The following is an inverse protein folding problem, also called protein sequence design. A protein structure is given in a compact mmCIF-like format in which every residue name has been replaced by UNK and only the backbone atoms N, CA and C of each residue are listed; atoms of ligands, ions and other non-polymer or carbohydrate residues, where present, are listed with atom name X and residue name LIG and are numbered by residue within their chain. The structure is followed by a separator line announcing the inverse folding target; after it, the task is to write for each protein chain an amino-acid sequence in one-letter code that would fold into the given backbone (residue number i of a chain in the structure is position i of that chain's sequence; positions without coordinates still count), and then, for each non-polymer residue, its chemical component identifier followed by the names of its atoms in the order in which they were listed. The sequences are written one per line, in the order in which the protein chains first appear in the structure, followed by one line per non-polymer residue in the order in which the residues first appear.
data_IF_032937922044
#
_entry.id   IF_032937922044
#
_cell.length_a   1.000
_cell.length_b   1.000
_cell.length_c   1.000
_cell.angle_alpha   90.00
_cell.angle_beta   90.00
_cell.angle_gamma   90.00
#
_symmetry.space_group_name_H-M   'P 1'
#
loop_
_entity.id
_entity.type
_entity.pdbx_description
1 polymer ?
#
# COMPACT_ATOMS: atom_id res chain seq x y z
N UNK A 1 -18.13 -38.50 31.84
CA UNK A 1 -18.42 -38.27 30.76
C UNK A 1 -17.20 -37.14 30.37
N UNK A 2 -16.58 -37.56 29.37
CA UNK A 2 -14.92 -36.53 28.80
C UNK A 2 -15.51 -35.95 27.56
N UNK A 3 -15.79 -34.94 27.62
CA UNK A 3 -16.20 -33.93 26.47
C UNK A 3 -14.99 -34.09 25.64
N UNK A 4 -14.63 -34.54 24.27
CA UNK A 4 -13.79 -34.17 23.43
C UNK A 4 -13.78 -32.89 22.97
N UNK A 5 -12.96 -31.60 23.10
CA UNK A 5 -12.46 -30.70 22.22
C UNK A 5 -12.29 -31.54 20.97
N UNK A 6 -13.54 -30.84 19.87
CA UNK A 6 -13.48 -31.24 18.24
C UNK A 6 -11.41 -30.50 17.86
N UNK A 7 -10.98 -30.94 17.50
CA UNK A 7 -9.83 -30.31 16.98
C UNK A 7 -10.78 -30.01 15.74
N UNK A 8 -10.76 -28.71 15.39
CA UNK A 8 -10.61 -27.76 14.13
C UNK A 8 -9.88 -28.26 13.11
N UNK A 9 -10.45 -29.07 11.58
CA UNK A 9 -9.68 -28.91 11.00
C UNK A 9 -8.96 -27.72 10.27
N UNK A 10 -7.42 -27.58 10.20
CA UNK A 10 -7.13 -26.14 10.18
C UNK A 10 -6.34 -26.16 8.84
N UNK A 11 -7.28 -25.74 8.31
CA UNK A 11 -7.04 -25.55 6.28
C UNK A 11 -5.74 -24.97 6.13
N UNK A 12 -4.96 -25.47 5.05
CA UNK A 12 -4.10 -25.07 4.89
C UNK A 12 -3.73 -23.16 4.29
N UNK A 13 -5.06 -23.14 3.67
CA UNK A 13 -5.39 -21.46 3.40
C UNK A 13 -5.11 -20.28 4.51
N UNK A 14 -5.76 -20.52 5.68
CA UNK A 14 -6.22 -20.25 6.88
C UNK A 14 -4.76 -19.95 7.39
N UNK A 15 -3.65 -20.51 7.58
CA UNK A 15 -1.83 -20.72 8.21
C UNK A 15 -1.34 -20.03 7.95
N UNK A 16 -1.35 -19.46 6.07
CA UNK A 16 -0.74 -18.66 5.82
C UNK A 16 -0.91 -17.25 5.81
N UNK A 17 -2.77 -17.02 5.77
CA UNK A 17 -3.29 -15.84 5.96
C UNK A 17 -3.11 -15.28 7.53
N UNK A 18 -3.32 -16.22 8.29
CA UNK A 18 -2.80 -15.65 9.63
C UNK A 18 -1.52 -15.56 10.10
N UNK A 19 -0.36 -16.21 9.14
CA UNK A 19 1.24 -15.84 9.19
C UNK A 19 1.15 -14.64 8.85
N UNK A 20 0.41 -14.15 7.62
CA UNK A 20 0.37 -12.71 7.37
C UNK A 20 -0.37 -11.76 7.92
N UNK A 21 -1.69 -12.29 8.70
CA UNK A 21 -1.90 -11.17 9.61
C UNK A 21 -1.04 -11.05 10.71
N UNK A 22 -0.73 -11.87 11.75
CA UNK A 22 0.42 -12.10 12.47
C UNK A 22 1.41 -11.45 12.04
N UNK A 23 2.21 -11.10 10.48
CA UNK A 23 3.47 -10.58 10.35
C UNK A 23 2.98 -9.10 10.74
N UNK A 24 2.11 -9.06 10.22
CA UNK A 24 1.98 -7.55 9.81
C UNK A 24 1.39 -6.73 11.07
N UNK A 25 0.31 -7.37 12.36
CA UNK A 25 0.47 -6.60 13.34
C UNK A 25 1.81 -6.60 13.94
N UNK A 26 3.20 -7.33 13.92
CA UNK A 26 4.46 -7.42 14.29
C UNK A 26 5.76 -6.74 13.78
N UNK A 27 5.12 -6.21 12.55
CA UNK A 27 5.39 -5.24 11.86
C UNK A 27 5.10 -4.18 12.28
N UNK A 28 3.98 -3.83 12.70
CA UNK A 28 3.67 -2.70 12.88
C UNK A 28 4.29 -1.87 14.15
N UNK A 29 4.10 -2.71 15.22
CA UNK A 29 4.23 -2.93 16.81
C UNK A 29 5.92 -2.31 17.08
N UNK A 30 6.44 -3.62 15.99
CA UNK A 30 8.28 -3.79 16.58
C UNK A 30 8.95 -3.39 15.77
N UNK A 31 8.48 -3.45 14.22
CA UNK A 31 9.84 -3.05 12.92
C UNK A 31 9.36 -4.63 12.24
N UNK A 32 10.09 -4.15 10.86
CA UNK A 32 10.77 -5.36 10.04
C UNK A 32 12.01 -6.37 11.08
N UNK A 33 12.92 -6.26 11.42
CA UNK A 33 14.03 -6.73 12.48
C UNK A 33 13.56 -7.07 13.45
N UNK A 34 12.26 -7.71 13.92
CA UNK A 34 11.52 -8.05 14.86
C UNK A 34 10.72 -9.11 14.15
N UNK A 35 10.58 -8.95 13.13
CA UNK A 35 9.85 -10.54 12.00
C UNK A 35 10.94 -11.60 11.72
N UNK A 36 10.37 -12.73 12.46
CA UNK A 36 10.89 -14.20 12.37
C UNK A 36 9.52 -15.32 12.55
N UNK A 37 10.23 -15.90 11.42
CA UNK A 37 9.41 -17.28 11.34
C UNK A 37 8.69 -18.23 12.38
N UNK A 38 9.57 -18.43 13.50
CA UNK A 38 9.98 -19.06 14.58
C UNK A 38 9.03 -18.54 15.72
N UNK A 39 8.88 -16.83 15.91
CA UNK A 39 8.10 -15.90 16.71
C UNK A 39 6.48 -16.40 16.09
N UNK A 40 6.40 -16.62 14.55
CA UNK A 40 5.05 -16.10 14.05
C UNK A 40 4.04 -17.70 14.15
N UNK A 41 5.54 -18.36 13.92
CA UNK A 41 4.70 -19.98 14.32
C UNK A 41 4.25 -20.19 16.29
N UNK A 42 5.04 -19.93 17.08
CA UNK A 42 4.43 -19.68 18.25
C UNK A 42 3.25 -18.73 18.30
N UNK A 43 3.26 -17.60 17.92
CA UNK A 43 2.22 -16.96 18.06
C UNK A 43 1.02 -17.74 17.51
N UNK A 44 0.86 -18.35 15.80
CA UNK A 44 -0.11 -18.80 16.09
C UNK A 44 -0.65 -20.25 16.10
N UNK A 45 0.25 -20.60 17.22
CA UNK A 45 -0.07 -21.78 17.94
C UNK A 45 0.44 -23.17 17.00
N UNK A 46 1.37 -23.04 16.01
CA UNK A 46 1.98 -24.05 14.84
C UNK A 46 3.30 -24.84 15.44
N UNK A 47 3.46 -25.92 15.10
CA UNK A 47 5.12 -26.34 14.73
C UNK A 47 5.68 -25.31 14.56
N UNK A 48 7.52 -24.91 15.22
CA UNK A 48 8.18 -24.07 14.11
C UNK A 48 8.28 -24.36 12.54
N UNK A 49 8.28 -25.80 11.94
CA UNK A 49 8.57 -25.99 11.14
C UNK A 49 7.39 -25.41 9.93
N UNK A 50 6.23 -25.55 10.22
CA UNK A 50 4.85 -25.02 9.83
C UNK A 50 4.74 -23.75 8.43
N UNK A 51 5.42 -22.47 9.25
CA UNK A 51 5.46 -21.44 8.04
C UNK A 51 6.48 -22.03 7.38
N UNK A 52 7.57 -22.75 7.39
CA UNK A 52 8.71 -23.50 5.91
C UNK A 52 8.36 -23.89 5.12
N UNK A 53 6.70 -24.47 5.35
CA UNK A 53 6.31 -24.74 3.93
C UNK A 53 5.29 -23.72 3.38
N UNK A 54 4.80 -22.94 3.45
CA UNK A 54 4.47 -21.46 3.20
C UNK A 54 5.26 -20.44 2.79
N UNK A 55 6.77 -19.73 3.18
CA UNK A 55 7.67 -18.72 3.28
C UNK A 55 8.77 -19.54 3.41
N UNK A 56 9.87 -20.02 2.25
CA UNK A 56 10.92 -20.74 2.67
C UNK A 56 12.57 -19.93 3.24
N UNK A 57 11.73 -18.43 3.68
CA UNK A 57 12.84 -17.78 4.54
C UNK A 57 12.15 -16.42 5.09
N UNK A 58 12.83 -15.28 5.71
CA UNK A 58 11.92 -14.48 5.96
C UNK A 58 12.04 -13.17 5.12
N UNK A 59 12.76 -13.19 4.04
CA UNK A 59 12.52 -12.46 2.64
C UNK A 59 11.36 -12.87 1.83
N UNK A 60 10.78 -14.21 1.78
CA UNK A 60 9.26 -14.42 1.25
C UNK A 60 8.55 -14.19 1.88
N UNK A 61 8.63 -14.54 3.39
CA UNK A 61 7.68 -13.48 3.90
C UNK A 61 7.38 -11.50 4.14
N UNK A 62 8.56 -11.55 4.18
CA UNK A 62 8.34 -10.10 3.42
C UNK A 62 8.08 -9.93 2.39
N UNK A 63 8.77 -10.19 1.03
CA UNK A 63 7.97 -9.94 -0.12
C UNK A 63 5.80 -10.37 -0.09
N UNK A 64 5.73 -10.88 0.84
CA UNK A 64 4.24 -11.63 0.74
C UNK A 64 3.69 -10.31 1.32
N UNK A 65 4.32 -9.95 2.41
CA UNK A 65 3.38 -8.58 3.32
C UNK A 65 3.79 -7.54 2.30
N UNK A 66 4.45 -7.58 1.67
CA UNK A 66 4.75 -6.05 0.63
C UNK A 66 3.71 -6.24 -0.46
N UNK A 67 3.61 -7.60 -1.10
CA UNK A 67 2.73 -7.81 -2.18
C UNK A 67 1.20 -7.44 -1.27
N UNK A 68 0.83 -8.16 -0.42
CA UNK A 68 -0.56 -7.82 0.36
C UNK A 68 -0.91 -6.40 0.43
N UNK A 69 0.29 -5.06 0.64
CA UNK A 69 0.17 -4.09 0.50
C UNK A 69 0.14 -3.05 -0.40
N UNK A 70 0.77 -3.69 -1.51
CA UNK A 70 0.73 -3.14 -2.79
C UNK A 70 -1.14 -3.93 -3.69
N UNK A 71 -0.88 -4.92 -3.55
CA UNK A 71 -2.41 -5.14 -3.57
C UNK A 71 -3.77 -4.42 -3.32
N UNK A 72 -3.60 -4.09 -1.86
CA UNK A 72 -4.77 -4.14 -0.90
C UNK A 72 -4.12 -2.38 -1.20
N UNK A 73 -3.73 -1.57 -1.31
CA UNK A 73 -3.57 -0.24 -1.95
C UNK A 73 -4.03 0.08 -3.14
N UNK A 74 -3.77 -0.72 -4.42
CA UNK A 74 -4.00 -0.60 -5.55
C UNK A 74 -5.76 -0.75 -5.70
N UNK A 75 -5.57 -1.96 -4.60
CA UNK A 75 -7.66 -1.97 -4.82
C UNK A 75 -8.66 -0.62 -4.27
N UNK A 76 -7.94 0.04 -3.48
CA UNK A 76 -8.43 0.70 -2.38
C UNK A 76 -8.33 2.05 -3.81
N UNK A 77 -7.42 2.73 -4.18
CA UNK A 77 -7.26 3.59 -5.33
C UNK A 77 -7.82 2.97 -6.32
N UNK A 78 -8.74 1.82 -7.03
CA UNK A 78 -9.14 1.64 -8.15
C UNK A 78 -10.53 1.92 -7.93
N UNK A 79 -11.15 1.49 -6.00
CA UNK A 79 -12.69 1.92 -6.05
C UNK A 79 -12.94 3.43 -5.75
N UNK A 80 -11.78 4.07 -5.40
CA UNK A 80 -11.81 5.40 -5.47
C UNK A 80 -12.35 6.29 -6.89
N UNK A 81 -11.51 5.79 -7.48
CA UNK A 81 -11.78 5.84 -9.40
C UNK A 81 -12.79 5.80 -9.69
N UNK A 82 -13.39 4.43 -9.45
CA UNK A 82 -14.20 4.21 -9.69
C UNK A 82 -15.99 4.74 -9.26
N UNK A 83 -15.57 4.79 -7.86
CA UNK A 83 -16.57 6.15 -6.97
C UNK A 83 -17.01 7.60 -7.63
N UNK A 84 -15.60 8.24 -8.14
CA UNK A 84 -16.00 9.47 -9.00
C UNK A 84 -16.13 9.52 -10.39
N UNK A 85 -15.96 8.37 -11.21
CA UNK A 85 -15.86 8.26 -12.28
C UNK A 85 -15.25 9.15 -13.54
N UNK A 86 -16.31 9.55 -14.37
CA UNK A 86 -15.20 10.67 -15.42
C UNK A 86 -15.85 12.19 -14.87
N UNK A 87 -15.52 12.44 -13.35
CA UNK A 87 -15.67 14.03 -12.68
C UNK A 87 -14.12 14.84 -13.08
N UNK A 88 -13.57 14.13 -14.08
CA UNK A 88 -12.16 15.16 -14.75
C UNK A 88 -10.75 15.02 -13.94
N UNK A 89 -9.91 15.08 -14.52
CA UNK A 89 -8.70 14.38 -13.76
C UNK A 89 -8.29 15.06 -12.62
N UNK A 90 -8.66 16.70 -12.15
CA UNK A 90 -8.75 17.28 -10.95
C UNK A 90 -9.35 16.35 -9.49
N UNK A 91 -10.15 16.06 -9.89
CA UNK A 91 -10.98 15.08 -9.27
C UNK A 91 -10.66 13.69 -8.95
N UNK A 92 -10.39 12.60 -9.77
CA UNK A 92 -9.49 11.66 -10.22
C UNK A 92 -7.88 11.52 -9.09
N UNK A 93 -7.30 12.65 -8.92
CA UNK A 93 -5.90 12.84 -8.75
C UNK A 93 -6.38 12.89 -7.18
N UNK A 94 -7.17 14.23 -6.60
CA UNK A 94 -7.83 14.56 -5.86
C UNK A 94 -8.51 12.91 -4.52
N UNK A 95 -8.86 12.31 -5.05
CA UNK A 95 -9.61 10.95 -4.52
C UNK A 95 -8.64 10.08 -4.25
N UNK A 96 -7.47 9.76 -5.18
CA UNK A 96 -6.38 8.84 -5.41
C UNK A 96 -5.06 9.65 -4.26
N UNK A 97 -5.61 11.19 -3.74
CA UNK A 97 -4.38 11.94 -2.99
C UNK A 97 -5.16 11.31 -1.65
N UNK A 98 -6.62 11.25 -1.44
CA UNK A 98 -7.02 11.42 -0.30
C UNK A 98 -6.58 9.58 0.21
N UNK A 99 -6.90 8.91 -0.78
CA UNK A 99 -6.79 7.40 -0.48
C UNK A 99 -5.49 6.68 0.18
N UNK A 100 -4.30 7.32 -0.88
CA UNK A 100 -3.14 7.27 -0.53
C UNK A 100 -2.87 8.07 0.78
N UNK A 101 -2.81 8.80 1.14
CA UNK A 101 -2.28 9.44 2.44
C UNK A 101 -3.02 8.74 3.25
N UNK A 102 -4.94 8.72 3.45
CA UNK A 102 -4.98 7.57 4.10
C UNK A 102 -4.82 6.71 4.74
N UNK A 103 -4.14 5.56 3.68
CA UNK A 103 -3.60 4.57 3.69
C UNK A 103 -2.14 5.20 4.08
N UNK A 104 -1.72 5.75 3.94
CA UNK A 104 0.05 5.60 4.34
C UNK A 104 0.24 6.13 5.83
N UNK A 105 -0.75 6.89 6.52
CA UNK A 105 -0.75 7.22 7.71
C UNK A 105 -1.36 5.78 8.63
N UNK A 106 -2.12 5.43 7.99
CA UNK A 106 -2.79 3.80 8.99
C UNK A 106 -2.09 2.77 8.58
N UNK A 107 -1.09 3.16 7.73
CA UNK A 107 -0.41 1.67 7.53
C UNK A 107 1.31 1.88 7.48
N UNK A 108 2.03 3.16 8.27
CA UNK A 108 2.98 3.50 7.90
C UNK A 108 3.87 2.28 7.54
N UNK A 109 4.46 1.66 8.68
CA UNK A 109 5.03 0.42 8.66
C UNK A 109 5.30 -0.55 7.32
N UNK A 110 3.89 -0.68 6.93
CA UNK A 110 3.99 -1.64 5.82
C UNK A 110 4.40 -0.80 4.65
N UNK A 111 3.95 0.45 4.68
CA UNK A 111 4.34 1.31 3.34
C UNK A 111 6.16 1.49 3.36
N UNK A 112 6.66 1.29 4.27
CA UNK A 112 7.85 1.67 4.56
C UNK A 112 8.83 -0.06 4.16
N UNK A 113 7.46 -0.98 4.41
CA UNK A 113 8.44 -2.12 3.83
C UNK A 113 8.05 -2.66 2.51
N UNK A 114 6.90 -1.62 1.82
CA UNK A 114 6.61 -1.79 0.52
C UNK A 114 7.58 -1.03 -0.09
N UNK A 115 7.83 0.07 -0.17
CA UNK A 115 9.23 1.08 -0.59
C UNK A 115 10.34 -0.07 -0.58
N UNK A 116 11.11 -0.30 1.24
CA UNK A 116 12.17 -0.92 0.77
C UNK A 116 12.24 -2.33 0.27
N UNK A 117 11.50 -2.84 -0.17
CA UNK A 117 11.03 -4.40 -1.17
C UNK A 117 10.92 -4.03 -2.52
N UNK A 118 10.73 -2.89 -2.71
CA UNK A 118 10.58 -2.53 -4.10
C UNK A 118 12.28 -1.89 -4.79
N UNK A 119 12.69 -1.95 -4.27
CA UNK A 119 14.15 -1.59 -4.78
C UNK A 119 15.19 -2.98 -4.66
N UNK A 120 14.64 -3.46 -3.80
CA UNK A 120 15.66 -5.17 -3.37
C UNK A 120 15.79 -5.96 -4.84
N UNK A 121 17.02 -6.09 -5.44
CA UNK A 121 16.76 -7.04 -6.74
C UNK A 121 16.49 -8.18 -6.72
N UNK A 122 16.30 -8.61 -5.10
CA UNK A 122 15.86 -9.88 -4.85
C UNK A 122 14.16 -10.15 -5.04
N UNK A 123 13.70 -9.36 -4.77
CA UNK A 123 12.09 -9.28 -4.92
C UNK A 123 11.58 -10.04 -6.26
N UNK A 124 10.52 -10.70 -5.51
CA UNK A 124 9.75 -11.83 -6.80
C UNK A 124 9.15 -10.93 -7.97
N UNK A 125 8.69 -12.01 -8.83
CA UNK A 125 8.46 -11.15 -10.21
C UNK A 125 6.75 -10.71 -9.61
N UNK A 126 6.43 -11.56 -8.60
CA UNK A 126 4.49 -11.23 -8.62
C UNK A 126 5.03 -10.20 -7.59
N UNK A 127 5.70 -9.43 -7.06
CA UNK A 127 5.84 -8.01 -6.22
C UNK A 127 6.23 -7.06 -7.36
N UNK A 128 7.20 -7.20 -8.21
CA UNK A 128 7.05 -6.29 -9.47
C UNK A 128 5.65 -5.93 -10.14
N UNK A 129 5.22 -7.25 -10.86
CA UNK A 129 4.04 -7.09 -10.97
C UNK A 129 3.08 -6.21 -10.34
N UNK A 130 2.82 -6.61 -9.05
CA UNK A 130 1.97 -5.54 -8.03
C UNK A 130 2.17 -4.14 -8.51
N UNK A 131 3.46 -3.56 -8.03
CA UNK A 131 3.58 -2.36 -8.45
C UNK A 131 3.63 -2.24 -9.98
N UNK A 132 3.81 -2.29 -10.75
CA UNK A 132 3.17 -2.04 -12.03
C UNK A 132 1.59 -1.85 -12.08
N UNK A 133 1.42 -2.71 -11.55
CA UNK A 133 -0.10 -2.55 -11.79
C UNK A 133 -0.90 -1.15 -10.52
N UNK A 134 -0.12 -0.66 -9.68
CA UNK A 134 -0.16 0.50 -8.78
C UNK A 134 0.16 1.39 -9.47
N UNK A 135 1.56 1.45 -10.51
CA UNK A 135 1.93 2.58 -11.15
C UNK A 135 0.83 2.84 -11.85
N UNK A 136 0.19 1.98 -13.02
CA UNK A 136 -0.53 2.00 -13.75
C UNK A 136 -2.02 2.72 -13.45
N UNK A 137 -2.59 2.28 -12.44
CA UNK A 137 -3.40 2.81 -11.91
C UNK A 137 -3.16 4.15 -11.40
N UNK A 138 -2.58 4.99 -10.99
CA UNK A 138 -1.84 6.11 -10.33
C UNK A 138 -1.69 7.05 -11.90
N UNK A 139 -1.20 6.79 -12.94
CA UNK A 139 -0.94 7.24 -13.95
C UNK A 139 -1.95 7.40 -15.10
N UNK A 140 -3.05 6.22 -15.04
CA UNK A 140 -4.01 6.63 -15.78
C UNK A 140 -4.59 7.78 -15.78
N UNK A 141 -5.14 8.63 -14.73
CA UNK A 141 -5.45 9.42 -14.42
C UNK A 141 -5.36 10.96 -14.99
N UNK A 142 -4.08 10.95 -15.13
CA UNK A 142 -2.95 11.62 -15.38
C UNK A 142 -2.91 11.78 -17.55
N UNK A 143 -2.78 10.72 -17.75
CA UNK A 143 -3.33 10.55 -19.23
C UNK A 143 -4.44 10.72 -19.81
N UNK A 144 -5.50 10.56 -18.86
CA UNK A 144 -7.15 10.67 -18.87
C UNK A 144 -6.73 12.32 -19.28
N UNK A 145 -6.64 13.41 -18.43
CA UNK A 145 -6.37 14.70 -18.21
C UNK A 145 -5.67 15.15 -19.16
N UNK A 146 -4.47 14.58 -19.90
CA UNK A 146 -4.04 15.62 -20.94
C UNK A 146 -4.40 14.96 -21.99
N UNK A 147 -5.35 14.45 -22.56
CA UNK A 147 -6.04 13.41 -23.62
C UNK A 147 -7.20 15.01 -23.20
N UNK A 148 -7.80 14.91 -22.28
CA UNK A 148 -9.04 16.02 -22.12
C UNK A 148 -8.48 17.39 -22.23
N UNK A 149 -7.30 17.54 -22.23
CA UNK A 149 -6.51 19.17 -21.97
C UNK A 149 -6.54 19.32 -20.54
N UNK A 150 -7.13 18.91 -19.72
CA UNK A 150 -7.10 19.34 -18.28
C UNK A 150 -5.52 19.18 -17.73
N UNK A 151 -4.56 18.66 -18.20
CA UNK A 151 -3.65 18.84 -18.00
C UNK A 151 -2.49 18.58 -19.28
N UNK A 152 -1.11 19.44 -18.77
CA UNK A 152 -0.13 19.48 -20.10
C UNK A 152 0.22 18.44 -20.72
N UNK A 153 0.24 18.60 -21.74
CA UNK A 153 0.43 16.99 -22.90
C UNK A 153 2.31 16.87 -22.60
N UNK A 154 2.54 15.89 -22.88
CA UNK A 154 3.30 15.33 -22.68
C UNK A 154 4.10 13.83 -21.99
N UNK A 155 5.20 13.44 -21.37
CA UNK A 155 5.32 12.65 -20.87
C UNK A 155 4.56 12.15 -19.28
N UNK A 156 3.31 11.43 -19.32
CA UNK A 156 2.67 11.28 -18.28
C UNK A 156 3.58 10.57 -16.89
N UNK A 157 4.76 10.09 -16.88
CA UNK A 157 5.40 10.05 -15.68
C UNK A 157 6.54 10.98 -15.04
N UNK A 158 6.91 11.69 -15.31
CA UNK A 158 7.01 12.97 -14.42
C UNK A 158 6.44 13.49 -13.52
N UNK A 159 4.75 13.47 -14.69
CA UNK A 159 3.92 14.42 -13.40
C UNK A 159 3.28 13.68 -12.54
N UNK A 160 2.64 12.18 -12.70
CA UNK A 160 2.92 11.08 -11.97
C UNK A 160 3.85 11.02 -10.72
N UNK A 161 5.77 10.80 -11.01
CA UNK A 161 6.59 10.94 -10.19
C UNK A 161 6.18 12.38 -9.60
N UNK A 162 6.31 13.62 -9.77
CA UNK A 162 5.83 14.80 -8.78
C UNK A 162 4.92 14.37 -7.91
N UNK A 163 3.66 14.06 -8.41
CA UNK A 163 2.63 14.04 -7.49
C UNK A 163 2.60 12.79 -6.52
N UNK A 164 3.02 11.78 -7.08
CA UNK A 164 3.56 10.80 -5.87
C UNK A 164 4.60 10.79 -4.85
N UNK A 165 5.54 11.98 -5.19
CA UNK A 165 6.45 12.08 -4.34
C UNK A 165 6.29 13.51 -3.15
N UNK A 166 5.16 14.17 -3.96
CA UNK A 166 4.14 15.02 -2.77
C UNK A 166 3.54 14.45 -2.16
N UNK A 167 2.59 13.75 -2.31
CA UNK A 167 1.41 12.87 -1.53
C UNK A 167 2.72 12.31 -0.44
N UNK A 168 3.89 11.11 -0.71
CA UNK A 168 4.70 10.69 0.29
C UNK A 168 5.03 11.51 1.27
N UNK A 169 5.50 12.53 0.90
CA UNK A 169 6.41 13.54 1.85
C UNK A 169 5.46 14.29 2.69
N UNK A 170 3.88 14.46 1.82
CA UNK A 170 2.85 15.08 3.05
C UNK A 170 2.33 14.18 3.74
N UNK A 171 1.99 12.52 3.68
CA UNK A 171 1.57 11.32 4.60
C UNK A 171 2.45 11.52 6.00
N UNK A 172 3.93 12.16 5.34
CA UNK A 172 4.90 11.59 6.35
C UNK A 172 5.28 12.68 7.50
N UNK A 173 4.93 13.94 6.95
CA UNK A 173 4.84 14.76 7.29
C UNK A 173 3.75 15.42 8.25
N UNK A 174 2.28 14.99 7.96
CA UNK A 174 1.00 14.80 8.60
C UNK A 174 0.93 14.05 9.54
N UNK A 175 1.60 12.62 9.65
CA UNK A 175 1.01 11.32 9.75
C UNK A 175 0.65 11.61 11.65
N UNK A 176 1.32 12.84 12.25
CA UNK A 176 0.56 12.84 13.32
C UNK A 176 -0.20 14.14 13.82
N UNK A 177 -0.85 14.77 12.73
CA UNK A 177 -1.69 15.53 12.61
C UNK A 177 -3.60 15.57 12.24
N UNK A 178 -4.13 15.95 13.19
CA UNK A 178 -5.71 15.60 13.57
C UNK A 178 -6.35 15.49 12.09
N UNK A 179 -6.96 14.58 11.70
CA UNK A 179 -7.49 13.99 10.26
C UNK A 179 -8.47 15.21 9.82
N UNK A 180 -8.90 16.48 9.79
CA UNK A 180 -9.82 17.18 9.60
C UNK A 180 -8.52 18.46 9.10
N UNK A 181 -7.79 18.31 10.01
CA UNK A 181 -6.14 19.50 9.09
C UNK A 181 -5.37 18.73 8.44
N UNK A 182 -5.56 17.27 8.06
CA UNK A 182 -4.84 16.34 6.86
C UNK A 182 -5.43 16.88 6.12
N UNK A 183 -7.50 16.89 5.68
CA UNK A 183 -7.79 17.13 4.35
C UNK A 183 -7.98 18.14 3.88
N UNK A 184 -7.80 19.11 4.59
CA UNK A 184 -7.81 20.25 4.02
C UNK A 184 -6.33 21.25 3.17
N UNK A 185 -5.67 20.36 4.40
CA UNK A 185 -3.91 20.48 3.85
C UNK A 185 -3.77 19.98 2.65
N UNK A 186 -4.79 18.64 2.42
CA UNK A 186 -4.21 17.22 0.78
C UNK A 186 -4.91 18.50 -0.11
N UNK A 187 -6.37 18.75 -0.32
CA UNK A 187 -6.73 19.58 -0.93
C UNK A 187 -6.17 20.78 -1.31
N UNK A 188 -5.09 21.45 -0.35
CA UNK A 188 -4.59 22.90 -0.79
C UNK A 188 -3.18 22.14 -1.33
N UNK A 189 -2.80 20.98 -1.52
CA UNK A 189 -1.78 20.64 -1.84
C UNK A 189 -2.07 20.15 -3.14
N UNK A 190 -3.01 19.57 -3.62
CA UNK A 190 -3.54 19.33 -4.43
C UNK A 190 -3.78 20.45 -5.87
N UNK A 191 -4.41 21.54 -4.71
CA UNK A 191 -4.77 22.33 -5.66
C UNK A 191 -3.57 23.03 -6.28
N UNK A 192 -2.61 23.32 -5.69
CA UNK A 192 -1.26 23.83 -5.38
C UNK A 192 -0.21 23.11 -6.87
N UNK A 193 -0.70 21.39 -7.18
CA UNK A 193 -0.19 20.84 -7.79
C UNK A 193 -0.66 21.09 -9.38
N UNK A 194 -2.09 21.25 -9.29
CA UNK A 194 -2.75 21.74 -10.76
C UNK A 194 -2.34 23.12 -11.32
N UNK A 195 -2.30 24.14 -10.59
CA UNK A 195 -2.16 25.46 -10.61
C UNK A 195 -0.69 25.87 -10.94
N UNK A 196 0.21 25.18 -10.14
CA UNK A 196 1.72 25.68 -10.50
C UNK A 196 2.33 26.93 -9.21
N UNK A 197 3.45 27.00 -9.19
CA UNK A 197 4.00 27.78 -8.53
C UNK A 197 4.00 29.12 -9.53
N UNK A 198 4.02 28.99 -10.70
CA UNK A 198 4.23 30.62 -11.19
C UNK A 198 3.01 31.35 -10.97
N UNK A 199 2.88 33.15 -11.25
CA UNK A 199 2.24 33.77 -11.28
C UNK A 199 1.79 33.75 -12.69
N UNK A 200 0.02 33.68 -12.75
CA UNK A 200 -0.56 33.66 -14.01
C UNK A 200 -0.87 35.14 -15.01
#
# INVERSE_FOLDING_TARGET
MLGGMADRPYHHGDLRAALIANAERALAERGPSALSLRELAREAGVSHAAPGRHFKDKQALLDALALTGFDRLTGRLEDALAAVGEDGARTSVLALARTYVGFAIDNAALLDLMYARKHDPRSSAQLSAAMERLLDTVVRPIVDGQSDGEIAGGDPWPVAMTVSAALHGFATLKAAAPPEKVEESLAEVVRVLFEGLAPR
#
